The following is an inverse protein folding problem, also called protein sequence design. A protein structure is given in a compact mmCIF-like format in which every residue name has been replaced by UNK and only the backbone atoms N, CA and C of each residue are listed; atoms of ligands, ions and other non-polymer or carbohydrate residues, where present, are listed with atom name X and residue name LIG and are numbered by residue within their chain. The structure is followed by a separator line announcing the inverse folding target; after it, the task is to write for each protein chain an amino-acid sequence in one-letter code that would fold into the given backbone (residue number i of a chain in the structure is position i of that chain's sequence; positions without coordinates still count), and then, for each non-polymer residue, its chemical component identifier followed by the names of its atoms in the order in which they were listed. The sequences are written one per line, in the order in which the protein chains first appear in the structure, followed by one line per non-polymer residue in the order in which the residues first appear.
data_IF_413564501011
#
_entry.id   IF_413564501011
#
_cell.length_a   1.000
_cell.length_b   1.000
_cell.length_c   1.000
_cell.angle_alpha   90.00
_cell.angle_beta   90.00
_cell.angle_gamma   90.00
#
_symmetry.space_group_name_H-M   'P 1'
#
loop_
_entity.id
_entity.type
_entity.pdbx_description
1 polymer ?
#
# COMPACT_ATOMS: atom_id res chain seq x y z
N UNK A 1 12.72 -14.56 -19.75
CA UNK A 1 11.75 -15.27 -18.45
C UNK A 1 11.14 -14.83 -17.51
N UNK A 2 9.91 -14.84 -17.90
CA UNK A 2 9.06 -14.38 -16.64
C UNK A 2 9.35 -14.49 -15.04
N UNK A 3 10.32 -14.02 -14.82
CA UNK A 3 10.38 -13.87 -13.08
C UNK A 3 8.71 -14.22 -12.40
N UNK A 4 8.77 -15.16 -11.51
CA UNK A 4 7.03 -15.32 -10.93
C UNK A 4 7.24 -14.24 -9.93
N UNK A 5 6.25 -13.05 -9.78
CA UNK A 5 6.24 -12.24 -9.38
C UNK A 5 6.03 -12.90 -8.03
N UNK A 6 6.74 -13.07 -6.73
CA UNK A 6 6.07 -13.38 -5.57
C UNK A 6 5.87 -12.45 -4.54
N UNK A 7 4.42 -11.98 -4.82
CA UNK A 7 3.52 -11.13 -4.89
C UNK A 7 3.08 -11.42 -2.73
N UNK A 8 3.29 -10.82 -1.92
CA UNK A 8 2.53 -11.24 -0.31
C UNK A 8 2.11 -9.97 -0.01
N UNK A 9 0.67 -10.02 0.70
CA UNK A 9 0.01 -9.01 1.38
C UNK A 9 0.15 -9.07 2.90
N UNK A 10 0.13 -7.57 3.11
CA UNK A 10 0.04 -6.92 4.56
C UNK A 10 -0.86 -6.09 4.98
N UNK A 11 -1.65 -6.47 6.07
CA UNK A 11 -1.93 -4.84 6.82
C UNK A 11 -1.25 -4.67 8.09
N UNK A 12 -1.33 -2.81 8.69
CA UNK A 12 -0.41 -2.27 9.33
C UNK A 12 -1.99 -1.67 10.01
N UNK A 13 -2.23 -1.44 11.63
CA UNK A 13 -2.65 -1.14 11.97
C UNK A 13 -2.31 0.61 12.28
N UNK A 14 -2.71 1.77 12.38
CA UNK A 14 -2.35 2.80 12.77
C UNK A 14 -1.97 2.77 14.13
N UNK A 15 -0.15 3.17 14.36
CA UNK A 15 0.15 2.47 15.58
C UNK A 15 -0.31 2.68 17.18
N UNK A 16 -0.86 4.42 17.23
CA UNK A 16 -1.62 5.34 18.47
C UNK A 16 -3.29 4.60 18.25
N UNK A 17 -3.49 4.24 19.53
CA UNK A 17 -5.01 4.05 20.22
C UNK A 17 -6.15 5.52 19.47
N UNK A 18 -5.75 5.88 19.04
CA UNK A 18 -6.06 7.54 19.14
C UNK A 18 -5.59 7.82 17.61
N UNK A 19 -6.53 7.49 16.30
CA UNK A 19 -5.96 8.10 15.23
C UNK A 19 -6.21 9.26 14.84
N UNK A 20 -5.78 10.10 14.28
CA UNK A 20 -5.92 11.62 14.29
C UNK A 20 -6.68 11.99 13.34
N UNK A 21 -7.38 13.17 13.19
CA UNK A 21 -8.52 13.16 12.08
C UNK A 21 -7.43 13.20 11.22
N UNK A 22 -8.26 12.84 9.36
CA UNK A 22 -8.06 12.56 8.54
C UNK A 22 -6.57 11.83 8.19
N UNK A 23 -6.37 10.72 9.39
CA UNK A 23 -5.56 9.56 9.00
C UNK A 23 -6.13 8.45 8.97
N UNK A 24 -5.96 7.66 8.37
CA UNK A 24 -5.96 6.42 7.92
C UNK A 24 -6.65 5.31 9.21
N UNK A 25 -7.10 4.53 9.64
CA UNK A 25 -6.81 3.78 11.00
C UNK A 25 -5.93 2.26 10.25
N UNK A 26 -6.39 2.13 8.78
CA UNK A 26 -5.74 0.23 8.42
C UNK A 26 -4.87 1.39 7.08
N UNK A 27 -4.02 0.59 7.16
CA UNK A 27 -2.91 0.53 5.54
C UNK A 27 -3.03 -1.31 5.54
N UNK A 28 -2.84 -1.37 4.07
CA UNK A 28 -2.88 -2.32 3.32
C UNK A 28 -2.01 -2.78 2.01
N UNK A 29 -1.15 -3.49 1.71
CA UNK A 29 -0.36 -3.64 1.04
C UNK A 29 0.23 -4.90 0.32
N UNK A 30 0.22 -4.83 -0.58
CA UNK A 30 1.18 -5.42 -1.95
C UNK A 30 2.47 -5.40 -1.97
N UNK A 31 2.86 -6.51 -1.13
CA UNK A 31 4.44 -6.51 -1.69
C UNK A 31 4.92 -7.09 -2.82
N UNK A 32 5.90 -6.95 -4.04
CA UNK A 32 6.72 -7.86 -3.98
C UNK A 32 8.16 -8.00 -3.33
N UNK A 33 8.16 -9.68 -2.95
CA UNK A 33 9.19 -9.87 -2.11
C UNK A 33 10.52 -10.28 -3.02
N UNK A 34 10.67 -10.26 -4.08
CA UNK A 34 11.52 -10.09 -5.25
C UNK A 34 12.67 -8.96 -5.10
N UNK A 35 11.64 -7.72 -5.54
CA UNK A 35 12.60 -6.57 -5.74
C UNK A 35 12.12 -5.91 -4.60
N UNK A 36 11.59 -6.32 -3.14
CA UNK A 36 11.50 -5.77 -2.06
C UNK A 36 10.72 -4.55 -1.99
N UNK A 37 9.79 -4.37 -2.82
CA UNK A 37 8.64 -3.09 -3.19
C UNK A 37 7.59 -3.38 -2.59
N UNK A 38 6.86 -2.13 -2.54
CA UNK A 38 5.23 -1.80 -2.13
C UNK A 38 4.48 -1.18 -3.43
N UNK A 39 4.17 -2.28 -4.00
CA UNK A 39 3.84 -2.28 -5.29
C UNK A 39 2.40 -1.55 -5.49
N UNK A 40 1.32 -2.16 -4.27
CA UNK A 40 -0.05 -1.57 -4.41
C UNK A 40 -0.05 -1.09 -2.74
N UNK A 41 -1.26 -0.20 -2.44
CA UNK A 41 -1.32 0.26 -1.04
C UNK A 41 -3.13 0.68 -0.91
N UNK A 42 -3.69 0.03 -0.10
CA UNK A 42 -4.82 0.56 0.31
C UNK A 42 -4.69 1.56 1.37
N UNK A 43 -5.63 2.34 1.91
CA UNK A 43 -6.04 2.94 3.21
C UNK A 43 -7.47 3.36 3.52
N UNK A 44 -7.60 2.81 4.74
CA UNK A 44 -9.11 2.41 5.33
C UNK A 44 -9.25 3.66 6.37
N UNK A 45 -9.66 4.56 6.00
CA UNK A 45 -10.07 5.86 7.32
C UNK A 45 -11.17 5.91 7.89
N UNK A 46 -11.45 5.97 9.34
CA UNK A 46 -12.45 6.06 9.94
C UNK A 46 -13.78 6.66 9.48
N UNK A 47 -14.50 5.94 9.40
CA UNK A 47 -16.61 5.90 9.02
C UNK A 47 -16.24 5.45 7.40
N UNK A 48 -15.02 4.62 7.25
CA UNK A 48 -15.15 3.43 5.75
C UNK A 48 -14.61 3.99 4.64
N UNK A 49 -14.37 5.50 4.54
CA UNK A 49 -14.08 5.98 3.08
C UNK A 49 -12.25 5.36 3.01
N UNK A 50 -12.38 4.91 1.74
CA UNK A 50 -11.14 3.84 1.19
C UNK A 50 -10.36 4.67 -0.03
N UNK A 51 -9.23 4.91 0.38
CA UNK A 51 -8.33 5.51 -0.81
C UNK A 51 -7.20 4.20 -1.13
N UNK A 52 -6.89 4.37 -2.51
CA UNK A 52 -5.75 3.21 -2.95
C UNK A 52 -4.97 4.04 -3.94
N UNK A 53 -3.76 3.55 -3.95
CA UNK A 53 -2.31 3.64 -4.85
C UNK A 53 -1.66 2.88 -5.33
N UNK A 54 -1.22 3.14 -6.53
CA UNK A 54 -0.24 1.74 -6.92
C UNK A 54 1.02 2.27 -8.08
N UNK A 55 1.60 2.14 -8.11
CA UNK A 55 3.30 2.10 -8.92
C UNK A 55 2.36 2.70 -10.09
N UNK A 56 1.67 1.74 -10.77
CA UNK A 56 0.79 2.49 -12.29
C UNK A 56 0.42 3.91 -11.96
N UNK A 57 -0.65 4.06 -10.71
CA UNK A 57 -1.61 5.18 -10.83
C UNK A 57 -0.32 6.29 -10.16
N UNK A 58 0.48 6.46 -9.72
CA UNK A 58 1.38 7.04 -9.56
C UNK A 58 2.83 7.37 -9.99
N UNK A 59 2.68 7.12 -11.49
CA UNK A 59 4.04 7.34 -12.76
C UNK A 59 4.06 8.80 -12.64
N UNK A 60 5.28 9.14 -12.88
CA UNK A 60 5.35 10.68 -12.87
C UNK A 60 5.11 10.79 -14.77
N UNK A 61 4.71 12.02 -15.26
CA UNK A 61 4.68 11.97 -16.59
C UNK A 61 6.17 12.60 -17.61
N UNK A 62 7.26 12.29 -16.55
CA UNK A 62 8.46 12.54 -17.49
C UNK A 62 8.98 11.29 -17.90
N UNK A 63 8.16 10.09 -17.53
CA UNK A 63 8.59 9.03 -17.60
C UNK A 63 9.43 8.51 -16.62
N UNK A 64 9.82 8.72 -15.90
CA UNK A 64 10.24 8.12 -14.82
C UNK A 64 9.88 6.83 -14.16
N UNK A 65 10.22 5.79 -13.94
CA UNK A 65 9.36 4.78 -13.60
C UNK A 65 9.96 4.34 -11.88
N UNK A 66 9.14 4.39 -10.96
CA UNK A 66 9.23 3.30 -9.53
C UNK A 66 8.35 2.47 -9.13
N UNK A 67 10.03 1.55 -8.84
CA UNK A 67 9.59 0.12 -8.29
C UNK A 67 8.57 -0.08 -7.25
N UNK A 68 8.78 0.99 -6.60
CA UNK A 68 8.17 0.54 -4.80
C UNK A 68 7.21 2.32 -4.58
N UNK A 69 6.26 2.14 -3.86
CA UNK A 69 5.66 3.28 -3.36
C UNK A 69 6.21 3.69 -2.01
N UNK A 70 7.03 2.72 -1.36
CA UNK A 70 7.98 3.32 -0.41
C UNK A 70 9.11 3.49 -0.82
N UNK A 71 9.82 4.36 -0.11
CA UNK A 71 11.23 4.81 -0.37
C UNK A 71 12.08 3.95 0.09
N UNK A 72 11.46 3.01 1.08
CA UNK A 72 12.37 2.10 1.94
C UNK A 72 11.61 0.85 1.67
N UNK A 73 12.05 -0.42 2.38
CA UNK A 73 11.56 -1.85 2.57
C UNK A 73 10.54 -1.70 3.34
N UNK A 74 9.35 -2.25 3.51
CA UNK A 74 8.35 -2.43 4.54
C UNK A 74 8.42 -3.16 5.83
N UNK A 75 9.70 -3.84 5.84
CA UNK A 75 9.87 -4.42 6.81
C UNK A 75 10.72 -3.45 7.71
N UNK A 76 11.49 -2.36 6.81
CA UNK A 76 12.18 -1.38 8.36
C UNK A 76 11.01 -0.33 8.34
N UNK A 77 10.35 0.06 7.88
CA UNK A 77 9.00 1.09 8.29
C UNK A 77 8.42 1.04 9.32
N UNK A 78 7.97 -0.55 9.43
CA UNK A 78 6.67 -0.99 10.40
C UNK A 78 7.64 -1.36 11.11
N UNK A 79 8.58 -1.80 12.10
CA UNK A 79 9.61 -2.56 13.05
C UNK A 79 8.52 -3.89 12.92
N UNK A 80 8.30 -4.64 12.32
CA UNK A 80 7.77 -6.16 12.29
C UNK A 80 6.79 -6.30 13.62
N UNK A 81 6.10 -5.27 14.09
CA UNK A 81 5.12 -6.02 15.41
C UNK A 81 3.52 -5.62 14.85
N UNK A 82 3.81 -4.47 14.04
CA UNK A 82 2.10 -4.32 13.58
C UNK A 82 1.67 -4.82 12.09
N UNK A 83 2.73 -5.53 11.62
CA UNK A 83 2.42 -6.09 10.14
C UNK A 83 1.94 -7.59 10.13
N UNK A 84 0.89 -7.42 9.45
CA UNK A 84 -0.10 -9.04 9.74
C UNK A 84 -0.67 -9.42 8.06
N UNK A 85 0.23 -10.56 8.33
CA UNK A 85 -0.13 -11.47 6.59
C UNK A 85 -1.61 -11.36 6.64
N UNK A 86 -1.85 -11.19 5.07
CA UNK A 86 -3.84 -11.34 5.12
C UNK A 86 -3.33 -12.05 3.56
N UNK A 87 -4.70 -12.61 3.15
CA UNK A 87 -4.71 -12.73 1.85
C UNK A 87 -4.68 -11.99 0.47
N UNK A 88 -4.90 -12.42 -0.62
CA UNK A 88 -4.73 -11.85 -1.74
C UNK A 88 -5.96 -11.14 -2.06
N UNK A 89 -7.14 -12.21 -1.43
CA UNK A 89 -8.71 -11.77 -1.70
C UNK A 89 -9.01 -10.40 -1.01
N UNK A 90 -8.49 -10.82 -0.08
CA UNK A 90 -9.18 -9.61 1.31
C UNK A 90 -8.52 -8.28 0.91
N UNK A 91 -7.05 -8.32 0.53
CA UNK A 91 -6.87 -7.48 -0.59
C UNK A 91 -7.88 -6.40 -2.22
N UNK A 92 -7.54 -7.57 -2.63
CA UNK A 92 -8.18 -6.90 -4.12
C UNK A 92 -9.69 -6.47 -3.66
N UNK A 93 -10.33 -7.27 -2.71
CA UNK A 93 -12.22 -6.82 -2.20
C UNK A 93 -11.97 -5.40 -1.77
N UNK A 94 -10.94 -4.92 -1.12
CA UNK A 94 -10.74 -3.44 -0.65
C UNK A 94 -10.45 -2.78 -1.76
N UNK A 95 -9.29 -3.24 -2.67
CA UNK A 95 -8.68 -2.29 -3.47
C UNK A 95 -9.81 -1.68 -4.89
N UNK A 96 -10.23 -3.06 -5.13
CA UNK A 96 -11.58 -2.91 -6.19
C UNK A 96 -12.49 -1.40 -5.67
N UNK A 97 -12.84 -1.03 -4.47
CA UNK A 97 -13.61 -0.61 -3.82
C UNK A 97 -12.81 0.80 -3.52
N UNK A 98 -11.44 0.98 -3.47
CA UNK A 98 -10.53 1.95 -3.25
C UNK A 98 -10.68 3.23 -4.27
N UNK A 99 -10.85 4.70 -4.04
CA UNK A 99 -10.50 5.94 -4.94
C UNK A 99 -8.96 5.66 -5.24
N UNK A 100 -8.74 6.12 -6.64
CA UNK A 100 -7.28 6.84 -6.86
C UNK A 100 -6.81 7.77 -6.23
N UNK A 101 -6.10 7.80 -5.17
CA UNK A 101 -5.15 8.73 -4.44
C UNK A 101 -3.86 8.98 -4.84
N UNK A 102 -3.42 9.45 -5.59
CA UNK A 102 -2.19 9.58 -6.08
C UNK A 102 -1.12 9.96 -5.00
N UNK A 103 0.14 10.03 -4.65
CA UNK A 103 0.61 10.79 -3.07
C UNK A 103 1.83 11.91 -3.63
N UNK A 104 2.65 11.12 -4.93
CA UNK A 104 3.53 12.18 -5.57
C UNK A 104 3.10 13.14 -6.34
N UNK A 105 1.95 12.47 -7.28
CA UNK A 105 1.68 13.68 -8.72
C UNK A 105 0.20 13.62 -7.87
N UNK A 106 -0.42 14.89 -7.19
CA UNK A 106 -2.32 14.87 -7.08
C UNK A 106 -2.36 15.78 -8.59
N UNK A 107 -3.38 15.05 -9.47
CA UNK A 107 -3.82 15.80 -10.64
C UNK A 107 -4.40 16.99 -10.46
#
# INVERSE_FOLDING_TARGET
MSEAVSLTYYRARWPEEEVPEGQPEWFFYEVDKAGDAVTRMVEVFPGGKITRNSVEIDQPQDGRHFDSLLDSSLDDDFYGEHLQAISREEFEALYAKGVDTPFWFPR
#
